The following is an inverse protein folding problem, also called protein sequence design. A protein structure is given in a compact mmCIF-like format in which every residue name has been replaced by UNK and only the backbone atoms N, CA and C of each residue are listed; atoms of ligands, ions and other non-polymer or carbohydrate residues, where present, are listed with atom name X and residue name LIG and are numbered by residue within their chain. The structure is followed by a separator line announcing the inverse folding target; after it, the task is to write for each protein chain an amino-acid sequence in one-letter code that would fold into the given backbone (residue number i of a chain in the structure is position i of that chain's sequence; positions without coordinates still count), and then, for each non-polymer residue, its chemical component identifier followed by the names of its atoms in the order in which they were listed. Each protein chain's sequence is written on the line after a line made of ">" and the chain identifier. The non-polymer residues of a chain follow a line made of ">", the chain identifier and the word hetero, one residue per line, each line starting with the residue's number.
data_IF_039667988241
#
_entry.id   IF_039667988241
#
_cell.length_a   1.000
_cell.length_b   1.000
_cell.length_c   1.000
_cell.angle_alpha   90.00
_cell.angle_beta   90.00
_cell.angle_gamma   90.00
#
_symmetry.space_group_name_H-M   'P 1'
#
loop_
_entity.id
_entity.type
_entity.pdbx_description
1 polymer ?
#
# COMPACT_ATOMS: atom_id res chain seq x y z
N UNK A 1 29.39 -34.38 46.60
CA UNK A 1 28.41 -34.04 46.34
C UNK A 1 27.73 -32.76 47.60
N UNK A 2 26.82 -32.02 47.14
CA UNK A 2 26.03 -31.99 45.71
C UNK A 2 25.99 -30.32 44.83
N UNK A 3 26.07 -30.29 43.34
CA UNK A 3 25.11 -29.13 42.76
C UNK A 3 24.06 -29.51 42.28
N UNK A 4 23.46 -30.30 42.48
CA UNK A 4 22.01 -30.64 41.87
C UNK A 4 20.88 -30.19 42.42
N UNK A 5 20.85 -29.32 43.28
CA UNK A 5 19.59 -28.41 43.78
C UNK A 5 19.75 -27.22 43.07
N UNK A 6 20.36 -26.78 42.82
CA UNK A 6 20.29 -25.25 42.14
C UNK A 6 19.77 -25.64 40.66
N UNK A 7 20.48 -26.66 40.02
CA UNK A 7 19.99 -26.95 38.77
C UNK A 7 18.27 -27.52 38.56
N UNK A 8 18.00 -27.87 39.48
CA UNK A 8 16.72 -28.46 39.68
C UNK A 8 15.93 -27.29 39.83
N UNK A 9 15.99 -26.14 40.59
CA UNK A 9 15.94 -24.84 41.02
C UNK A 9 15.47 -24.12 39.89
N UNK A 10 16.48 -24.14 38.72
CA UNK A 10 16.71 -23.33 37.63
C UNK A 10 15.64 -24.03 36.60
N UNK A 11 15.26 -25.17 36.47
CA UNK A 11 14.56 -26.01 35.22
C UNK A 11 13.28 -25.76 36.15
N UNK A 12 12.77 -26.42 37.36
CA UNK A 12 11.48 -25.57 37.77
C UNK A 12 10.77 -24.29 37.27
N UNK A 13 11.82 -23.37 38.07
CA UNK A 13 11.74 -21.80 37.15
C UNK A 13 11.27 -21.45 36.14
N UNK A 14 12.15 -22.41 35.13
CA UNK A 14 11.90 -22.11 33.61
C UNK A 14 10.39 -22.77 33.02
N UNK A 15 10.30 -23.79 33.71
CA UNK A 15 8.61 -25.01 33.60
C UNK A 15 7.86 -23.78 33.76
N UNK A 16 7.96 -23.31 34.99
CA UNK A 16 6.68 -22.63 35.29
C UNK A 16 7.05 -21.40 34.48
N UNK A 17 8.14 -20.60 34.09
CA UNK A 17 8.31 -19.11 32.94
C UNK A 17 7.06 -19.77 31.80
N UNK A 18 7.36 -21.20 31.86
CA UNK A 18 7.34 -21.59 30.16
C UNK A 18 5.66 -21.63 29.98
N UNK A 19 5.06 -22.68 31.24
CA UNK A 19 3.37 -22.42 30.98
C UNK A 19 2.93 -21.18 31.62
N UNK A 20 3.67 -20.31 32.46
CA UNK A 20 2.46 -18.81 32.77
C UNK A 20 2.85 -18.46 31.15
N UNK A 21 3.79 -18.31 30.31
CA UNK A 21 3.89 -17.93 28.73
C UNK A 21 2.87 -18.24 28.37
N UNK A 22 2.45 -19.90 28.27
CA UNK A 22 1.41 -20.90 27.22
C UNK A 22 0.11 -20.15 27.74
N UNK A 23 -0.32 -19.99 28.71
CA UNK A 23 -1.15 -19.64 29.41
C UNK A 23 -1.36 -17.75 29.01
N UNK A 24 -0.32 -17.49 28.99
CA UNK A 24 -0.85 -15.77 28.43
C UNK A 24 -1.44 -15.81 26.84
N UNK A 25 -0.63 -16.81 26.19
CA UNK A 25 -0.56 -17.10 24.54
C UNK A 25 -1.83 -17.52 24.23
N UNK A 26 -2.52 -18.20 25.22
CA UNK A 26 -4.13 -18.99 25.14
C UNK A 26 -5.07 -17.84 24.94
N UNK A 27 -4.66 -16.88 26.34
CA UNK A 27 -5.35 -15.70 26.54
C UNK A 27 -5.48 -14.54 25.33
N UNK A 28 -4.22 -14.71 24.75
CA UNK A 28 -3.88 -13.46 23.81
C UNK A 28 -4.88 -14.12 22.53
N UNK A 29 -5.52 -15.33 22.45
CA UNK A 29 -6.08 -15.87 21.15
C UNK A 29 -7.63 -15.49 21.26
N UNK A 30 -7.92 -14.83 22.44
CA UNK A 30 -9.25 -14.25 22.97
C UNK A 30 -9.35 -12.54 22.25
N UNK A 31 -7.72 -12.78 22.02
CA UNK A 31 -7.73 -10.38 21.86
C UNK A 31 -7.81 -10.77 20.30
N UNK A 32 -7.72 -12.14 19.53
CA UNK A 32 -7.43 -11.81 18.16
C UNK A 32 -8.41 -11.69 17.32
N UNK A 33 -8.74 -10.33 16.33
CA UNK A 33 -9.83 -10.38 15.26
C UNK A 33 -10.06 -12.34 14.61
N UNK A 34 -11.48 -12.11 14.41
CA UNK A 34 -12.04 -13.78 14.44
C UNK A 34 -11.66 -13.89 12.67
N UNK A 35 -11.45 -12.62 11.98
CA UNK A 35 -12.16 -12.36 10.20
C UNK A 35 -10.31 -12.45 10.08
N UNK A 36 -9.24 -11.66 10.90
CA UNK A 36 -7.92 -11.19 10.15
C UNK A 36 -6.92 -12.05 10.94
N UNK A 37 -7.63 -12.91 11.70
CA UNK A 37 -6.81 -14.08 13.11
C UNK A 37 -5.18 -12.93 13.17
N UNK A 38 -5.08 -11.73 13.47
CA UNK A 38 -4.45 -11.22 13.82
C UNK A 38 -4.96 -9.87 14.89
N UNK A 39 -4.09 -10.01 16.22
CA UNK A 39 -4.37 -8.94 17.12
C UNK A 39 -4.96 -7.33 16.22
N UNK A 40 -6.32 -7.09 16.67
CA UNK A 40 -6.65 -5.71 15.70
C UNK A 40 -6.17 -4.25 16.19
N UNK A 41 -5.49 -3.80 15.07
CA UNK A 41 -5.00 -2.33 16.16
C UNK A 41 -6.43 -0.88 15.70
N UNK A 42 -7.61 -1.16 15.49
CA UNK A 42 -8.46 -0.44 15.05
C UNK A 42 -9.93 -1.20 15.95
N UNK A 43 -9.77 -1.63 17.01
CA UNK A 43 -11.06 -2.51 17.27
C UNK A 43 -12.49 -2.06 17.57
N UNK A 44 -13.17 -2.68 17.28
CA UNK A 44 -14.70 -2.70 17.21
C UNK A 44 -15.70 -3.31 17.74
N UNK A 45 -16.83 -3.22 18.61
CA UNK A 45 -17.85 -4.11 19.02
C UNK A 45 -18.86 -3.86 18.22
N UNK A 46 -19.37 -5.13 17.24
CA UNK A 46 -20.13 -4.99 16.43
C UNK A 46 -21.43 -5.52 17.42
N UNK A 47 -22.72 -5.88 16.81
CA UNK A 47 -23.83 -5.98 17.62
C UNK A 47 -23.89 -7.22 18.19
N UNK A 48 -22.97 -8.27 17.14
CA UNK A 48 -23.09 -9.71 17.57
C UNK A 48 -22.11 -9.93 19.11
N UNK A 49 -21.45 -8.74 19.66
CA UNK A 49 -20.96 -8.63 20.98
C UNK A 49 -19.59 -8.98 20.79
N UNK A 50 -19.44 -9.34 19.99
CA UNK A 50 -17.84 -9.36 19.40
C UNK A 50 -16.70 -8.41 18.67
N UNK A 51 -15.32 -8.48 19.00
CA UNK A 51 -14.68 -7.57 18.73
C UNK A 51 -13.81 -7.95 17.31
N UNK A 52 -14.04 -7.00 16.58
CA UNK A 52 -12.87 -7.21 14.96
C UNK A 52 -12.37 -6.03 14.96
N UNK A 53 -11.14 -5.97 14.06
CA UNK A 53 -10.83 -5.33 13.35
C UNK A 53 -11.89 -4.15 12.27
N UNK A 54 -12.00 -3.15 12.86
CA UNK A 54 -12.82 -2.43 12.01
C UNK A 54 -12.63 -2.15 10.50
N UNK A 55 -11.39 -2.92 9.43
CA UNK A 55 -11.85 -2.39 8.16
C UNK A 55 -12.20 -4.13 7.72
N UNK A 56 -12.07 -5.08 8.46
CA UNK A 56 -12.48 -6.13 8.26
C UNK A 56 -13.78 -6.54 8.66
N UNK A 57 -14.67 -6.35 9.39
CA UNK A 57 -15.86 -5.93 9.98
C UNK A 57 -16.51 -5.09 8.93
N UNK A 58 -16.20 -3.96 8.89
CA UNK A 58 -17.07 -3.37 7.19
C UNK A 58 -16.77 -3.90 6.09
N UNK A 59 -15.27 -4.43 5.79
CA UNK A 59 -15.61 -4.78 4.44
C UNK A 59 -16.87 -6.22 4.80
N UNK A 60 -17.07 -7.22 5.47
CA UNK A 60 -17.97 -8.02 5.56
C UNK A 60 -19.47 -7.43 5.84
N UNK A 61 -19.53 -6.14 6.07
CA UNK A 61 -20.91 -5.63 6.27
C UNK A 61 -21.49 -4.89 4.73
N UNK A 62 -20.25 -4.42 4.44
CA UNK A 62 -20.22 -3.59 2.92
C UNK A 62 -21.37 -4.28 1.92
N UNK A 63 -22.15 -3.80 1.55
CA UNK A 63 -23.02 -3.92 0.13
C UNK A 63 -24.21 -5.25 0.87
N UNK A 64 -24.41 -5.20 2.25
CA UNK A 64 -25.26 -6.38 2.48
C UNK A 64 -26.74 -5.17 3.17
N UNK A 65 -27.99 -5.87 2.99
CA UNK A 65 -28.92 -5.07 3.38
C UNK A 65 -29.15 -5.64 5.39
N UNK A 66 -29.94 -4.96 5.91
CA UNK A 66 -30.06 -5.35 7.08
C UNK A 66 -30.15 -7.18 7.48
N UNK A 67 -31.43 -6.87 6.77
CA UNK A 67 -32.13 -8.89 7.08
C UNK A 67 -31.06 -9.43 6.46
N UNK A 68 -30.30 -9.32 5.60
CA UNK A 68 -29.47 -10.36 4.87
C UNK A 68 -27.96 -10.72 5.80
N UNK A 69 -27.64 -9.05 6.74
CA UNK A 69 -26.71 -9.48 7.56
C UNK A 69 -26.43 -10.23 8.97
N UNK A 70 -24.94 -11.32 8.97
CA UNK A 70 -25.24 -12.14 9.55
C UNK A 70 -23.78 -11.86 10.36
N UNK A 71 -23.98 -12.44 11.67
CA UNK A 71 -22.33 -12.92 12.60
C UNK A 71 -21.45 -13.32 11.75
N UNK A 72 -20.36 -12.94 11.05
CA UNK A 72 -19.05 -13.87 10.52
C UNK A 72 -18.54 -15.15 11.48
N UNK A 73 -19.18 -15.35 12.72
CA UNK A 73 -19.01 -15.97 13.45
C UNK A 73 -19.93 -16.88 14.17
N UNK A 74 -21.00 -16.52 14.21
CA UNK A 74 -22.46 -17.15 14.74
C UNK A 74 -23.49 -17.32 13.88
N UNK A 75 -22.83 -17.12 12.33
CA UNK A 75 -24.32 -16.82 11.86
C UNK A 75 -26.00 -16.60 11.65
N UNK A 76 -25.95 -15.51 12.96
CA UNK A 76 -26.90 -15.38 13.59
C UNK A 76 -27.48 -13.95 12.50
N UNK A 77 -28.67 -13.33 12.59
CA UNK A 77 -28.76 -12.07 12.16
C UNK A 77 -28.18 -11.27 13.00
N UNK A 78 -27.43 -9.90 12.59
CA UNK A 78 -26.96 -8.97 13.45
C UNK A 78 -26.91 -7.47 12.52
N UNK A 79 -26.78 -6.40 13.74
CA UNK A 79 -27.02 -5.17 12.66
C UNK A 79 -25.94 -4.69 12.49
N UNK A 80 -25.80 -3.30 11.59
CA UNK A 80 -24.66 -2.85 11.37
C UNK A 80 -23.76 -2.05 11.56
N UNK A 81 -24.05 -1.88 13.30
CA UNK A 81 -23.48 -0.49 14.10
C UNK A 81 -22.42 -1.28 14.90
N UNK A 82 -21.25 -0.46 14.65
CA UNK A 82 -20.06 -0.60 15.09
C UNK A 82 -19.64 0.26 16.12
N UNK A 83 -19.30 -0.06 17.33
CA UNK A 83 -18.94 0.58 18.60
C UNK A 83 -17.69 0.78 18.54
N UNK A 84 -16.38 1.47 18.54
CA UNK A 84 -14.96 1.66 18.86
C UNK A 84 -14.92 0.99 20.17
N UNK A 85 -13.76 -0.16 20.49
CA UNK A 85 -13.53 -1.12 21.51
C UNK A 85 -12.05 -0.33 22.18
N UNK A 86 -12.07 0.82 22.08
CA UNK A 86 -10.75 1.46 23.05
C UNK A 86 -10.16 0.87 23.83
N UNK A 87 -10.89 0.39 25.09
CA UNK A 87 -10.33 -0.29 26.56
C UNK A 87 -9.47 -1.61 25.63
N UNK A 88 -9.93 -2.42 24.16
CA UNK A 88 -9.59 -3.42 23.98
C UNK A 88 -8.24 -3.19 23.40
N UNK A 89 -7.84 -1.84 22.62
CA UNK A 89 -6.54 -1.71 21.95
C UNK A 89 -6.14 -1.07 23.06
N UNK A 90 -5.65 -0.62 24.40
CA UNK A 90 -5.38 -0.05 25.05
C UNK A 90 -4.78 -1.36 26.26
N UNK A 91 -5.47 -2.11 26.12
CA UNK A 91 -5.06 -3.29 26.90
C UNK A 91 -4.28 -4.73 26.14
N UNK A 92 -4.26 -4.24 24.59
CA UNK A 92 -3.65 -4.86 23.66
C UNK A 92 -1.77 -4.59 23.98
N UNK A 93 -1.78 -3.15 23.69
CA UNK A 93 -0.81 -2.31 23.93
C UNK A 93 -0.35 -2.85 24.94
N UNK A 94 -0.81 -2.32 25.89
CA UNK A 94 -0.57 -2.89 27.66
C UNK A 94 0.28 -3.70 27.76
N UNK A 95 -0.06 -5.19 27.33
CA UNK A 95 0.03 -6.06 27.18
C UNK A 95 1.27 -7.01 26.04
N UNK A 96 1.41 -6.06 25.01
CA UNK A 96 2.40 -5.87 24.29
C UNK A 96 4.02 -5.38 24.28
N UNK A 97 3.41 -4.32 25.01
CA UNK A 97 4.51 -3.25 26.00
C UNK A 97 5.31 -4.19 27.27
N UNK A 98 4.63 -5.20 27.81
CA UNK A 98 5.00 -5.88 28.89
C UNK A 98 5.77 -7.21 28.14
N UNK A 99 5.19 -7.27 27.04
CA UNK A 99 5.94 -8.87 26.97
C UNK A 99 5.33 -9.67 27.30
N UNK A 100 3.88 -9.57 27.29
CA UNK A 100 2.72 -10.47 27.98
C UNK A 100 2.45 -11.31 26.50
N UNK A 101 1.69 -10.31 25.55
CA UNK A 101 1.95 -10.80 24.12
C UNK A 101 3.63 -10.50 23.37
N UNK A 102 4.15 -11.62 23.27
CA UNK A 102 5.29 -11.88 22.46
C UNK A 102 5.32 -12.28 21.19
N UNK A 103 6.47 -12.23 20.75
CA UNK A 103 6.72 -13.09 19.00
C UNK A 103 5.95 -12.14 18.33
N UNK A 104 5.71 -13.26 16.98
CA UNK A 104 5.34 -12.84 15.57
C UNK A 104 3.79 -11.83 15.56
N UNK A 105 2.68 -12.41 16.59
CA UNK A 105 2.00 -11.56 16.92
C UNK A 105 1.95 -10.15 17.01
N UNK A 106 2.95 -10.05 18.51
CA UNK A 106 3.29 -8.75 18.68
C UNK A 106 4.02 -7.85 18.09
N UNK A 107 4.87 -8.82 17.10
CA UNK A 107 5.82 -7.69 16.03
C UNK A 107 4.92 -7.44 14.54
N UNK A 108 4.00 -8.12 14.77
CA UNK A 108 3.08 -7.76 12.91
C UNK A 108 1.92 -6.58 13.59
N UNK A 109 1.54 -6.43 14.92
CA UNK A 109 0.66 -5.51 15.38
C UNK A 109 1.31 -4.25 15.38
N UNK A 110 2.91 -4.51 16.17
CA UNK A 110 3.59 -2.92 16.32
C UNK A 110 3.91 -2.58 14.75
N UNK A 111 4.07 -3.39 13.60
CA UNK A 111 4.39 -2.56 12.66
C UNK A 111 3.03 -2.05 11.71
N UNK A 112 2.09 -3.16 11.72
CA UNK A 112 0.83 -2.14 11.69
C UNK A 112 0.88 -0.48 12.23
N UNK A 113 1.06 -0.88 13.38
CA UNK A 113 1.02 0.29 14.57
C UNK A 113 1.45 1.62 13.92
N UNK A 114 3.35 0.96 13.65
CA UNK A 114 3.90 2.11 12.91
C UNK A 114 3.39 2.48 11.04
N UNK A 115 3.33 1.69 11.05
CA UNK A 115 2.44 1.50 8.81
C UNK A 115 1.86 2.51 9.16
N UNK A 116 0.54 2.51 10.32
CA UNK A 116 -0.44 3.50 10.15
C UNK A 116 -0.12 5.27 10.81
N UNK A 117 0.71 5.00 11.67
CA UNK A 117 1.27 6.58 12.04
C UNK A 117 2.12 6.74 10.10
N UNK A 118 2.40 6.06 10.04
CA UNK A 118 3.38 6.52 8.83
C UNK A 118 2.32 7.20 7.79
N UNK A 119 1.28 6.36 7.27
CA UNK A 119 0.54 6.89 6.53
C UNK A 119 -0.40 8.06 7.10
N UNK A 120 -1.17 8.48 8.40
CA UNK A 120 -1.38 9.53 8.68
C UNK A 120 -0.29 10.95 8.50
N UNK A 121 1.34 10.58 9.23
CA UNK A 121 1.86 11.55 9.14
C UNK A 121 2.20 12.15 7.46
N UNK A 122 2.18 11.27 6.28
CA UNK A 122 2.80 11.04 4.92
C UNK A 122 0.98 12.07 4.48
N UNK A 123 0.36 11.68 4.85
CA UNK A 123 -1.43 12.15 4.60
C UNK A 123 -1.61 13.81 4.84
N UNK A 124 -0.83 13.63 6.55
CA UNK A 124 -0.80 15.16 6.54
C UNK A 124 -0.33 16.26 5.60
N UNK A 125 0.93 15.66 5.53
CA UNK A 125 1.92 16.45 4.26
C UNK A 125 1.71 16.63 3.05
N UNK A 126 0.83 15.49 2.80
CA UNK A 126 0.24 15.78 1.45
C UNK A 126 -0.49 16.74 1.91
N UNK A 127 -1.47 16.68 2.32
CA UNK A 127 -3.18 17.50 2.70
C UNK A 127 -2.62 19.11 2.91
N UNK A 128 -0.69 18.98 3.60
CA UNK A 128 -0.21 20.56 3.51
C UNK A 128 -0.02 20.93 2.56
N UNK A 129 0.29 20.05 1.04
CA UNK A 129 0.77 20.84 -0.44
C UNK A 129 2.14 19.90 -0.60
N UNK A 130 2.66 18.89 -0.11
CA UNK A 130 3.77 18.18 -0.37
C UNK A 130 3.54 17.50 -1.58
N UNK A 131 4.41 17.70 -2.77
CA UNK A 131 3.86 16.63 -4.05
C UNK A 131 4.86 15.19 -3.38
N UNK A 132 5.99 14.96 -2.65
CA UNK A 132 6.15 13.81 -2.58
C UNK A 132 5.47 12.64 -1.73
N UNK A 133 4.98 13.30 -0.51
CA UNK A 133 4.13 13.11 0.37
C UNK A 133 2.40 12.35 -0.60
N UNK A 134 2.46 13.28 -1.63
CA UNK A 134 0.90 13.27 -2.41
C UNK A 134 0.86 11.93 -3.09
N UNK A 135 1.92 12.22 -3.94
CA UNK A 135 2.65 10.88 -4.72
C UNK A 135 3.10 9.05 -4.15
N UNK A 136 3.80 9.03 -2.77
CA UNK A 136 3.89 8.12 -1.97
C UNK A 136 2.61 7.79 -1.60
N UNK A 137 1.65 8.10 -0.86
CA UNK A 137 0.14 7.91 -1.04
C UNK A 137 -0.56 7.23 -1.97
N UNK A 138 -0.60 7.68 -3.79
CA UNK A 138 -0.50 7.51 -4.21
C UNK A 138 -0.36 6.00 -4.76
N UNK A 139 1.25 5.71 -4.54
CA UNK A 139 1.57 4.57 -4.43
C UNK A 139 1.51 3.40 -3.62
N UNK A 140 1.15 3.60 -2.16
CA UNK A 140 0.51 2.93 -0.80
C UNK A 140 -0.71 2.67 -1.70
N UNK A 141 -1.74 3.25 -2.25
CA UNK A 141 -3.17 2.92 -2.87
C UNK A 141 -2.86 2.02 -3.97
N UNK A 142 -1.80 2.21 -4.69
CA UNK A 142 -1.66 0.95 -5.88
C UNK A 142 -1.39 -0.21 -6.03
N UNK A 143 -0.47 -0.13 -4.93
CA UNK A 143 0.26 -1.70 -4.34
C UNK A 143 -0.02 -2.24 -2.99
N UNK A 144 -1.04 -1.10 -2.16
CA UNK A 144 -2.06 -2.11 -1.09
C UNK A 144 -0.81 -2.29 -0.22
N UNK A 145 -0.32 -0.93 0.06
CA UNK A 145 1.10 -1.09 0.91
C UNK A 145 0.01 -0.45 2.57
N UNK A 146 1.16 -0.60 3.54
CA UNK A 146 1.02 -0.09 4.85
C UNK A 146 0.01 -0.11 5.15
N UNK A 147 -1.12 -1.13 5.26
CA UNK A 147 -2.44 -1.46 5.75
C UNK A 147 -3.37 -0.72 4.77
N UNK A 148 -2.84 -0.01 3.23
CA UNK A 148 -4.24 0.42 2.65
C UNK A 148 -4.20 -0.77 1.72
N UNK A 149 -5.64 -1.14 1.30
CA UNK A 149 -6.13 -1.93 0.34
C UNK A 149 -5.53 -1.13 -1.12
N UNK A 150 -5.40 -2.14 -2.27
CA UNK A 150 -5.52 -2.07 -3.06
C UNK A 150 -6.41 -1.11 -3.71
N UNK A 151 -6.70 0.44 -4.17
CA UNK A 151 -7.42 1.01 -4.72
C UNK A 151 -6.91 2.35 -5.41
N UNK A 152 -7.24 1.30 -6.64
CA UNK A 152 -6.69 2.42 -8.01
C UNK A 152 -7.11 3.82 -8.16
N UNK A 153 -8.30 3.75 -8.07
CA UNK A 153 -9.26 5.44 -8.03
C UNK A 153 -8.51 6.46 -6.95
N UNK A 154 -8.33 6.14 -5.78
CA UNK A 154 -7.52 7.10 -4.78
C UNK A 154 -5.91 7.29 -5.30
N UNK A 155 -5.23 6.02 -5.69
CA UNK A 155 -4.30 6.15 -6.48
C UNK A 155 -4.04 7.43 -6.92
N UNK A 156 -5.04 7.19 -8.14
CA UNK A 156 -5.23 8.43 -9.30
C UNK A 156 -5.18 9.51 -9.02
N UNK A 157 -6.17 9.93 -7.54
CA UNK A 157 -6.63 11.41 -7.44
C UNK A 157 -5.47 11.72 -6.55
N UNK A 158 -4.73 10.83 -6.03
CA UNK A 158 -3.39 11.37 -5.30
C UNK A 158 -2.23 11.95 -6.63
N UNK A 159 -2.34 11.29 -7.54
CA UNK A 159 -1.36 11.25 -8.81
C UNK A 159 -1.60 12.64 -8.83
N UNK A 160 -2.81 12.71 -9.28
CA UNK A 160 -3.32 13.90 -10.23
C UNK A 160 -3.18 14.97 -8.96
N UNK A 161 -3.58 15.09 -7.53
CA UNK A 161 -3.21 16.59 -7.16
C UNK A 161 -1.46 16.80 -7.37
N UNK A 162 -0.97 15.80 -7.01
CA UNK A 162 0.49 16.10 -7.36
C UNK A 162 1.07 16.38 -8.46
N UNK A 163 0.33 15.78 -9.63
CA UNK A 163 0.74 15.97 -10.86
C UNK A 163 0.38 17.54 -11.51
N UNK A 164 -0.34 18.50 -10.63
CA UNK A 164 -0.92 20.04 -10.66
C UNK A 164 0.36 21.12 -10.20
N UNK A 165 1.47 20.19 -9.59
CA UNK A 165 2.97 21.21 -9.12
C UNK A 165 3.67 20.34 -9.98
N UNK A 166 3.43 20.44 -11.51
CA UNK A 166 4.02 20.26 -13.23
C UNK A 166 5.76 19.23 -12.10
N UNK A 167 5.84 18.05 -11.36
CA UNK A 167 6.60 17.34 -11.22
C UNK A 167 6.58 15.81 -11.91
N UNK A 168 7.36 15.72 -12.61
CA UNK A 168 7.30 14.42 -13.50
C UNK A 168 7.12 13.16 -13.38
N UNK A 169 6.95 12.77 -11.72
CA UNK A 169 6.89 11.35 -11.73
C UNK A 169 5.17 11.30 -11.53
N UNK A 170 4.87 12.45 -11.20
CA UNK A 170 3.31 12.23 -10.59
C UNK A 170 2.86 12.11 -11.92
N UNK A 171 3.25 13.10 -12.83
CA UNK A 171 2.34 12.98 -14.50
C UNK A 171 2.58 11.56 -15.17
N UNK A 172 3.46 11.05 -15.01
CA UNK A 172 4.02 9.99 -15.55
C UNK A 172 2.64 9.04 -14.99
N UNK A 173 2.66 8.53 -13.97
CA UNK A 173 1.78 8.27 -12.86
C UNK A 173 0.27 8.49 -13.46
N UNK A 174 0.20 9.24 -13.81
CA UNK A 174 -1.55 9.58 -14.23
C UNK A 174 -1.61 9.46 -15.37
N UNK A 175 -0.44 9.81 -16.68
CA UNK A 175 -0.39 9.62 -17.78
C UNK A 175 -0.34 7.78 -18.10
N UNK A 176 0.31 7.41 -17.18
CA UNK A 176 -0.14 5.41 -17.24
C UNK A 176 -1.58 4.87 -16.65
N UNK A 177 -2.03 5.36 -15.69
CA UNK A 177 -3.57 5.27 -15.55
C UNK A 177 -4.56 5.85 -16.53
N UNK A 178 -4.95 7.24 -16.66
CA UNK A 178 -5.45 6.87 -18.03
C UNK A 178 -5.15 6.34 -19.41
N UNK A 179 -4.23 6.11 -19.72
CA UNK A 179 -3.77 4.77 -20.96
C UNK A 179 -4.09 3.94 -20.46
N UNK A 180 -3.59 3.46 -19.67
CA UNK A 180 -4.33 1.85 -19.41
C UNK A 180 -6.02 1.85 -18.83
N UNK A 181 -6.51 2.96 -18.69
CA UNK A 181 -7.73 2.90 -17.59
C UNK A 181 -7.63 2.46 -16.30
N UNK A 182 -6.65 2.63 -15.36
CA UNK A 182 -6.50 2.19 -14.31
C UNK A 182 -7.28 2.83 -13.37
N UNK A 183 -7.93 2.83 -12.47
CA UNK A 183 -8.78 3.85 -11.28
C UNK A 183 -9.59 5.17 -12.22
N UNK A 184 -9.33 5.19 -13.11
CA UNK A 184 -9.53 6.31 -14.17
C UNK A 184 -10.26 5.98 -15.36
N UNK A 185 -10.97 6.32 -15.92
CA UNK A 185 -11.16 6.36 -17.56
C UNK A 185 -10.50 6.52 -18.45
N UNK A 186 -10.29 5.70 -19.28
CA UNK A 186 -9.46 5.05 -20.30
C UNK A 186 -9.67 6.68 -20.85
N UNK A 187 -8.40 7.70 -21.02
CA UNK A 187 -8.17 8.43 -22.05
C UNK A 187 -7.06 8.75 -22.43
N UNK A 188 -6.74 8.35 -23.44
CA UNK A 188 -5.32 8.23 -24.46
C UNK A 188 -5.00 10.07 -24.68
N UNK A 189 -5.53 10.57 -24.92
CA UNK A 189 -5.44 11.92 -25.70
C UNK A 189 -4.56 12.77 -24.26
N UNK A 190 -5.47 12.54 -23.24
CA UNK A 190 -4.71 13.26 -21.63
C UNK A 190 -3.45 12.39 -21.52
N UNK A 191 -3.63 11.17 -21.20
CA UNK A 191 -2.34 10.25 -21.25
C UNK A 191 -1.00 10.67 -21.92
N UNK A 192 -1.13 10.71 -22.94
CA UNK A 192 -0.12 11.15 -24.02
C UNK A 192 0.75 12.67 -23.50
N UNK A 193 -0.84 13.65 -23.65
CA UNK A 193 -0.30 14.98 -23.27
C UNK A 193 0.51 14.77 -22.10
N UNK A 194 0.22 14.31 -20.37
CA UNK A 194 0.99 14.60 -19.94
C UNK A 194 2.32 13.38 -19.79
N UNK A 195 2.28 12.76 -20.38
CA UNK A 195 3.76 12.46 -20.39
C UNK A 195 4.39 13.36 -21.41
N UNK A 196 3.77 13.73 -22.50
CA UNK A 196 4.49 14.92 -23.31
C UNK A 196 5.22 16.00 -22.23
N UNK A 197 4.48 16.48 -21.33
CA UNK A 197 4.51 17.84 -20.28
C UNK A 197 5.57 16.85 -19.73
N UNK A 198 5.31 15.98 -18.81
CA UNK A 198 6.83 14.94 -18.69
C UNK A 198 8.48 15.44 -19.20
N UNK A 199 8.25 14.97 -20.35
CA UNK A 199 9.34 14.75 -21.16
C UNK A 199 10.02 16.21 -21.36
N UNK A 200 8.92 16.94 -21.34
CA UNK A 200 9.09 18.51 -21.67
C UNK A 200 9.80 19.24 -20.54
N UNK A 201 9.53 18.51 -19.40
CA UNK A 201 10.18 18.90 -17.33
C UNK A 201 11.34 18.26 -17.86
N UNK A 202 11.81 17.38 -18.34
CA UNK A 202 13.76 16.90 -17.90
C UNK A 202 13.40 15.35 -17.69
N UNK A 203 11.48 14.50 -17.87
CA UNK A 203 12.30 13.32 -17.49
C UNK A 203 13.07 12.33 -19.00
N UNK A 204 13.83 11.14 -18.38
CA UNK A 204 14.10 10.50 -19.23
C UNK A 204 13.06 9.29 -19.59
N UNK A 205 12.24 9.10 -18.62
CA UNK A 205 11.24 7.85 -18.50
C UNK A 205 10.05 8.27 -19.36
N UNK A 206 9.47 9.46 -19.27
CA UNK A 206 8.21 10.22 -19.93
C UNK A 206 8.54 9.98 -21.64
N UNK A 207 10.09 10.35 -22.12
CA UNK A 207 10.72 10.46 -23.48
C UNK A 207 10.95 9.22 -23.93
N UNK A 208 11.25 8.10 -23.26
CA UNK A 208 10.98 6.82 -23.28
C UNK A 208 9.64 6.32 -23.39
N UNK A 209 8.80 6.52 -22.58
CA UNK A 209 7.55 6.03 -23.08
C UNK A 209 6.46 6.61 -24.05
N UNK A 210 6.93 7.77 -24.38
CA UNK A 210 6.40 8.44 -26.03
C UNK A 210 7.07 7.49 -26.95
N UNK A 211 8.63 7.59 -27.12
CA UNK A 211 8.81 6.62 -28.10
C UNK A 211 8.71 5.61 -28.24
N UNK A 212 8.04 4.34 -27.03
CA UNK A 212 8.21 3.17 -26.99
C UNK A 212 6.67 3.04 -27.47
N UNK A 213 6.04 4.26 -27.28
CA UNK A 213 3.89 4.13 -28.01
C UNK A 213 4.10 4.47 -29.11
N UNK A 214 4.97 5.09 -30.07
CA UNK A 214 5.04 5.06 -31.19
C UNK A 214 5.32 3.73 -32.07
N UNK A 215 6.87 3.09 -31.48
CA UNK A 215 7.83 2.21 -31.52
C UNK A 215 6.35 0.81 -32.12
N UNK A 216 5.95 0.87 -30.60
CA UNK A 216 4.79 -0.45 -30.15
C UNK A 216 3.20 -0.49 -30.79
N UNK A 217 2.90 0.89 -31.49
CA UNK A 217 1.69 0.97 -32.12
C UNK A 217 0.88 0.71 -30.97
N UNK A 218 1.31 1.36 -29.16
CA UNK A 218 0.43 1.56 -28.04
C UNK A 218 -0.38 2.71 -27.91
N UNK A 219 -1.61 2.91 -27.20
CA UNK A 219 -2.61 4.06 -26.76
C UNK A 219 -3.29 4.80 -28.12
N UNK A 220 -2.98 4.04 -29.22
CA UNK A 220 -3.35 4.88 -30.64
C UNK A 220 -2.79 5.08 -31.29
N UNK A 221 -1.57 5.00 -31.06
CA UNK A 221 -0.25 5.89 -31.61
C UNK A 221 -0.12 5.15 -32.44
N UNK A 222 -0.22 5.06 -33.98
CA UNK A 222 0.50 4.46 -35.41
C UNK A 222 2.51 4.67 -34.98
N UNK A 223 2.76 3.44 -35.74
CA UNK A 223 3.91 3.69 -35.85
C UNK A 223 4.69 4.42 -36.88
N UNK A 224 5.80 5.76 -35.65
CA UNK A 224 6.40 6.56 -36.77
C UNK A 224 7.97 6.72 -36.02
N UNK A 225 8.47 5.94 -36.94
CA UNK A 225 10.13 6.07 -36.99
C UNK A 225 10.67 7.55 -37.03
N UNK A 226 10.44 8.33 -37.00
CA UNK A 226 10.53 10.11 -37.11
C UNK A 226 10.05 10.33 -35.50
N UNK A 227 9.32 9.89 -35.21
CA UNK A 227 8.88 10.71 -33.97
C UNK A 227 9.28 9.62 -32.80
N UNK A 228 9.51 8.39 -32.75
CA UNK A 228 10.00 7.36 -31.63
C UNK A 228 11.77 8.14 -31.78
N UNK A 229 12.28 8.24 -33.39
CA UNK A 229 13.71 8.80 -33.03
C UNK A 229 13.95 10.46 -32.44
N UNK A 230 12.84 11.03 -32.50
CA UNK A 230 12.79 12.51 -32.09
C UNK A 230 12.64 11.99 -30.17
N UNK A 231 11.87 11.22 -29.60
CA UNK A 231 11.90 11.13 -28.44
C UNK A 231 12.80 10.52 -27.68
N UNK A 232 13.76 9.61 -28.41
CA UNK A 232 14.62 8.59 -27.80
C UNK A 232 16.12 9.65 -27.90
N UNK A 233 16.06 10.74 -29.15
CA UNK A 233 17.08 11.97 -29.01
C UNK A 233 17.24 12.64 -27.60
N UNK A 234 15.71 13.06 -27.59
CA UNK A 234 15.40 14.05 -26.26
C UNK A 234 15.49 13.67 -24.88
N UNK A 235 15.34 11.92 -25.25
CA UNK A 235 15.46 11.52 -23.26
C UNK A 235 17.55 11.57 -23.63
N UNK A 236 18.35 11.77 -24.45
CA UNK A 236 19.40 11.50 -24.18
C UNK A 236 20.16 13.08 -23.21
N UNK A 237 18.98 14.17 -23.93
CA UNK A 237 19.23 15.96 -23.33
C UNK A 237 18.51 15.96 -22.11
N UNK A 238 17.41 14.77 -21.93
CA UNK A 238 17.14 14.91 -20.64
C UNK A 238 17.70 15.60 -18.79
N UNK A 239 17.49 16.40 -18.20
CA UNK A 239 18.04 16.39 -16.86
C UNK A 239 17.85 15.78 -15.81
N UNK A 240 16.67 14.71 -16.28
CA UNK A 240 16.59 14.04 -15.03
C UNK A 240 16.62 12.63 -15.45
N UNK A 241 17.13 12.09 -14.68
CA UNK A 241 17.87 10.38 -14.53
C UNK A 241 16.59 9.37 -14.20
N UNK A 242 15.88 9.30 -14.42
CA UNK A 242 14.22 8.81 -13.66
C UNK A 242 14.35 7.31 -14.60
N UNK A 243 14.65 7.03 -15.38
CA UNK A 243 14.78 5.77 -16.13
C UNK A 243 15.72 4.52 -15.89
N UNK A 244 15.20 3.44 -15.65
CA UNK A 244 16.53 2.13 -15.93
C UNK A 244 16.84 2.26 -17.25
N UNK A 245 18.53 1.75 -16.84
CA UNK A 245 19.81 1.74 -17.62
C UNK A 245 19.64 0.63 -19.21
N UNK A 246 18.40 -0.41 -18.55
CA UNK A 246 17.76 -1.51 -19.93
C UNK A 246 16.46 -0.46 -20.73
N UNK A 247 16.25 0.94 -20.58
CA UNK A 247 15.16 1.35 -20.85
C UNK A 247 16.65 2.04 -22.32
N UNK A 248 17.57 2.85 -21.31
CA UNK A 248 18.12 3.46 -22.05
C UNK A 248 19.15 2.65 -23.00
N UNK A 249 19.37 2.04 -22.76
CA UNK A 249 20.56 0.58 -23.88
C UNK A 249 19.22 0.45 -24.73
N UNK A 250 18.17 -0.06 -24.70
CA UNK A 250 17.35 -0.61 -25.43
C UNK A 250 17.01 1.05 -26.63
N UNK A 251 16.75 2.13 -26.03
CA UNK A 251 16.31 3.79 -26.88
C UNK A 251 17.47 3.53 -27.76
N UNK A 252 18.91 3.48 -27.19
CA UNK A 252 20.23 3.89 -27.69
C UNK A 252 20.56 2.89 -28.71
N UNK A 253 20.31 1.51 -28.38
CA UNK A 253 20.07 0.45 -29.59
C UNK A 253 19.31 0.75 -30.93
N UNK A 254 17.93 1.28 -30.55
CA UNK A 254 17.03 1.38 -31.79
C UNK A 254 17.40 2.61 -32.43
N UNK A 255 18.02 3.57 -32.37
CA UNK A 255 18.63 4.46 -32.24
C UNK A 255 19.58 4.10 -33.49
N UNK A 256 20.86 3.74 -33.15
CA UNK A 256 21.63 2.93 -34.14
C UNK A 256 21.39 2.09 -35.24
N UNK A 257 20.10 1.49 -34.68
CA UNK A 257 19.65 0.57 -36.07
C UNK A 257 18.62 1.00 -36.87
N UNK A 258 18.48 2.62 -36.77
CA UNK A 258 17.62 3.16 -37.64
C UNK A 258 17.80 4.55 -37.78
N UNK A 259 19.53 4.91 -38.39
CA UNK A 259 19.95 5.87 -38.44
C UNK A 259 18.84 7.15 -38.95
N UNK A 260 18.47 6.70 -39.89
CA UNK A 260 17.51 7.28 -41.29
C UNK A 260 16.23 7.99 -40.45
N UNK A 261 15.71 7.52 -39.19
CA UNK A 261 14.56 7.81 -38.60
C UNK A 261 14.39 9.89 -38.44
#
# INVERSE_FOLDING_TARGET
>A
MPPRKRAAADTATREENTRFRSAIDEMAEELVCPITQELPVDPVTAEDGRVYERSAIEAHIRGRSAEALKSPITNEPMGARLLPAVQVRNNIERMVKSGAIGGDKAAAWQKRIKDGKMVAETRRKAEGGDSGAMTQIGYWYRDGQKGLAVDPKQAFEWFERAAELDEPDPLIKCARALLGGKGVARDTARGLLLLGTACGLGSEHACYLSGWGHRHEKWGLKKDDKQTARWFRKMQGCSTTDTSQACRDDAAKWLREHPSA
#
